data_IF_342578645998
#
_entry.id   IF_342578645998
#
_cell.length_a   1.000
_cell.length_b   1.000
_cell.length_c   1.000
_cell.angle_alpha   90.00
_cell.angle_beta   90.00
_cell.angle_gamma   90.00
#
_symmetry.space_group_name_H-M   'P 1'
#
loop_
_entity.id
_entity.type
_entity.pdbx_description
1 polymer ?
#
# COMPACT_ATOMS: atom_id res chain seq x y z
N UNK A 1 -12.82 -18.68 -15.04
CA UNK A 1 -12.03 -18.42 -13.71
C UNK A 1 -12.18 -17.08 -13.53
N UNK A 2 -12.29 -16.13 -12.40
CA UNK A 2 -12.15 -14.89 -12.55
C UNK A 2 -10.65 -14.43 -13.25
N UNK A 3 -10.87 -13.68 -13.86
CA UNK A 3 -9.62 -12.79 -14.30
C UNK A 3 -9.29 -11.71 -14.08
N UNK A 4 -8.21 -11.60 -13.40
CA UNK A 4 -7.78 -10.27 -13.09
C UNK A 4 -6.52 -9.56 -13.57
N UNK A 5 -6.26 -10.31 -15.08
CA UNK A 5 -4.92 -9.73 -15.60
C UNK A 5 -5.26 -8.47 -16.40
N UNK A 6 -6.67 -7.73 -16.34
CA UNK A 6 -7.14 -6.10 -16.60
C UNK A 6 -6.27 -5.44 -15.93
N UNK A 7 -6.46 -5.90 -14.11
CA UNK A 7 -6.32 -4.89 -12.94
C UNK A 7 -4.54 -5.30 -12.77
N UNK A 8 -4.29 -6.59 -12.13
CA UNK A 8 -2.87 -6.95 -12.05
C UNK A 8 -2.11 -6.35 -13.22
N UNK A 9 -1.07 -5.76 -12.85
CA UNK A 9 -0.08 -5.28 -14.12
C UNK A 9 1.22 -5.88 -14.02
N UNK A 10 2.03 -5.66 -14.24
CA UNK A 10 3.95 -6.01 -13.76
C UNK A 10 4.23 -6.12 -12.09
N UNK A 11 3.77 -4.45 -11.73
CA UNK A 11 4.64 -3.69 -10.77
C UNK A 11 3.42 -3.64 -9.89
N UNK A 12 2.48 -3.17 -10.20
CA UNK A 12 1.00 -2.96 -9.19
C UNK A 12 0.02 -3.50 -9.41
N UNK A 13 -1.39 -3.31 -9.03
CA UNK A 13 -2.86 -3.64 -9.27
C UNK A 13 -3.45 -2.14 -9.42
N UNK A 14 -3.85 -1.93 -10.62
CA UNK A 14 -4.72 -0.55 -11.09
C UNK A 14 -6.21 -0.89 -12.05
N UNK A 15 -7.12 0.09 -11.44
CA UNK A 15 -8.47 -0.16 -12.22
C UNK A 15 -9.28 1.05 -11.80
N UNK A 16 -10.51 0.91 -12.56
CA UNK A 16 -11.41 2.19 -11.81
C UNK A 16 -12.56 1.57 -10.62
N UNK A 17 -12.64 2.60 -9.99
CA UNK A 17 -13.66 2.51 -9.09
C UNK A 17 -14.86 2.45 -9.10
N UNK A 18 -16.16 2.02 -8.56
CA UNK A 18 -15.67 0.94 -7.96
C UNK A 18 -16.06 -0.27 -8.86
N UNK A 19 -15.80 -0.06 -10.36
CA UNK A 19 -16.15 -0.94 -11.16
C UNK A 19 -15.23 -2.03 -11.73
N UNK A 20 -13.57 -1.62 -11.42
CA UNK A 20 -12.96 -2.67 -11.94
C UNK A 20 -12.31 -3.18 -10.26
N UNK A 21 -12.13 -2.11 -9.67
CA UNK A 21 -11.34 -2.25 -8.44
C UNK A 21 -12.50 -1.74 -7.47
N UNK A 22 -12.60 -2.58 -6.07
CA UNK A 22 -13.32 -2.22 -5.04
C UNK A 22 -12.75 -2.43 -3.64
N UNK A 23 -13.83 -2.50 -2.54
CA UNK A 23 -13.05 -2.65 -0.94
C UNK A 23 -12.88 -3.86 -0.82
N UNK A 24 -14.07 -4.53 -1.74
CA UNK A 24 -13.48 -6.50 -1.65
C UNK A 24 -12.96 -7.25 -2.05
N UNK A 25 -12.50 -6.56 -3.43
CA UNK A 25 -11.03 -7.20 -4.13
C UNK A 25 -10.16 -6.62 -3.19
N UNK A 26 -9.57 -5.33 -2.45
CA UNK A 26 -9.27 -4.85 -1.43
C UNK A 26 -8.94 -5.50 -0.22
N UNK A 27 -9.86 -6.48 0.69
CA UNK A 27 -9.87 -7.22 1.48
C UNK A 27 -9.18 -8.31 1.33
N UNK A 28 -9.64 -9.20 -0.20
CA UNK A 28 -8.90 -10.32 -1.17
C UNK A 28 -7.58 -10.09 -0.97
N UNK A 29 -7.27 -9.11 -1.46
CA UNK A 29 -5.71 -8.75 -2.13
C UNK A 29 -5.11 -8.27 -0.32
N UNK A 30 -5.49 -8.03 0.68
CA UNK A 30 -5.20 -7.63 2.07
C UNK A 30 -4.81 -8.93 2.75
N UNK A 31 -5.55 -10.02 2.29
CA UNK A 31 -5.79 -11.46 2.75
C UNK A 31 -4.20 -11.81 1.94
N UNK A 32 -4.26 -12.29 0.48
CA UNK A 32 -3.20 -12.96 0.01
C UNK A 32 -1.93 -11.98 -0.11
N UNK A 33 -1.48 -10.98 0.48
CA UNK A 33 -0.63 -10.41 0.61
C UNK A 33 -0.23 -10.76 1.88
N UNK A 34 -0.96 -11.33 2.83
CA UNK A 34 -0.42 -11.15 4.43
C UNK A 34 0.10 -12.98 3.90
N UNK A 35 -0.82 -13.51 3.36
CA UNK A 35 0.14 -15.37 2.92
C UNK A 35 1.18 -15.19 2.34
N UNK A 36 1.15 -14.40 1.51
CA UNK A 36 2.38 -14.50 0.45
C UNK A 36 3.59 -13.75 1.14
N UNK A 37 3.34 -13.13 2.13
CA UNK A 37 4.37 -12.26 2.95
C UNK A 37 5.02 -13.30 3.81
N UNK A 38 4.23 -14.31 4.69
CA UNK A 38 4.27 -14.40 5.96
C UNK A 38 4.51 -13.39 6.87
N UNK A 39 4.16 -12.39 6.85
CA UNK A 39 4.62 -11.53 7.47
C UNK A 39 4.18 -11.49 8.90
N UNK A 40 4.06 -10.88 9.94
CA UNK A 40 3.59 -10.80 11.81
C UNK A 40 2.89 -9.35 11.53
N UNK A 41 3.43 -8.50 10.81
CA UNK A 41 2.92 -7.10 10.66
C UNK A 41 3.16 -6.62 9.45
N UNK A 42 2.48 -5.98 8.63
CA UNK A 42 2.68 -4.68 7.90
C UNK A 42 2.63 -3.34 7.92
N UNK A 43 2.96 -2.50 6.94
CA UNK A 43 2.47 -1.08 6.88
C UNK A 43 1.75 -0.67 5.61
N UNK A 44 0.41 0.00 5.99
CA UNK A 44 -0.08 0.56 5.06
C UNK A 44 -0.35 1.99 5.17
N UNK A 45 -0.55 2.97 3.66
CA UNK A 45 -0.15 3.89 3.74
C UNK A 45 -0.84 4.50 2.27
N UNK A 46 -1.63 6.09 2.24
CA UNK A 46 -2.52 6.14 1.36
C UNK A 46 -2.67 7.72 0.56
N UNK A 47 -2.95 7.68 -0.72
CA UNK A 47 -2.64 9.07 -1.30
C UNK A 47 -4.19 9.76 -1.05
N UNK A 48 -4.48 11.12 -1.25
CA UNK A 48 -5.58 12.08 -1.32
C UNK A 48 -7.05 11.30 -1.59
N UNK A 49 -7.32 10.37 -2.71
CA UNK A 49 -7.99 10.17 -3.65
C UNK A 49 -9.24 9.34 -2.91
N UNK A 50 -10.65 10.04 -2.84
CA UNK A 50 -11.53 9.98 -2.08
C UNK A 50 -11.71 8.23 -1.88
N UNK A 51 -11.52 7.26 -2.83
CA UNK A 51 -11.18 6.12 -2.56
C UNK A 51 -10.43 5.32 -1.55
N UNK A 52 -9.33 5.66 -1.51
CA UNK A 52 -8.19 5.56 -1.10
C UNK A 52 -8.25 5.17 0.82
N UNK A 53 -9.22 5.72 1.16
CA UNK A 53 -9.12 4.95 2.87
C UNK A 53 -10.10 4.30 2.88
N UNK A 54 -11.17 3.72 1.65
CA UNK A 54 -11.63 2.62 2.30
C UNK A 54 -11.25 1.25 2.23
N UNK A 55 -10.16 1.14 0.33
CA UNK A 55 -9.58 0.72 -0.01
C UNK A 55 -8.54 0.03 0.60
N UNK A 56 -8.08 1.52 1.39
CA UNK A 56 -7.03 1.05 2.53
C UNK A 56 -7.20 0.22 4.14
N UNK A 57 -8.11 0.52 4.17
CA UNK A 57 -9.12 -0.19 5.10
C UNK A 57 -9.77 -1.41 5.25
N UNK A 58 -9.91 -1.93 4.34
CA UNK A 58 -10.55 -3.33 3.48
C UNK A 58 -9.66 -4.15 3.10
N UNK A 59 -8.39 -3.55 2.60
CA UNK A 59 -7.14 -4.37 2.77
C UNK A 59 -6.40 -4.37 3.82
N UNK A 60 -6.62 -3.53 5.13
CA UNK A 60 -6.04 -3.89 6.42
C UNK A 60 -6.80 -4.89 6.74
N UNK A 61 -8.38 -4.96 7.34
CA UNK A 61 -8.87 -5.92 7.54
C UNK A 61 -8.79 -7.31 6.78
N UNK A 62 -8.17 -7.90 5.49
CA UNK A 62 -8.49 -8.84 5.20
C UNK A 62 -6.50 -9.64 5.15
N UNK A 63 -5.81 -8.70 5.42
CA UNK A 63 -4.56 -8.91 6.58
C UNK A 63 -4.72 -9.13 7.96
N UNK A 64 -5.52 -8.75 8.29
CA UNK A 64 -5.84 -8.97 10.00
C UNK A 64 -6.51 -10.23 10.07
N UNK A 65 -7.57 -10.57 9.03
CA UNK A 65 -7.88 -11.60 9.00
C UNK A 65 -7.15 -13.18 8.83
N UNK A 66 -6.22 -12.91 8.12
CA UNK A 66 -4.90 -14.04 8.38
C UNK A 66 -3.96 -14.04 9.51
N UNK A 67 -4.30 -13.26 10.46
CA UNK A 67 -3.40 -12.66 11.92
C UNK A 67 -2.12 -11.73 11.68
N UNK A 68 -2.12 -10.80 10.46
CA UNK A 68 -0.84 -10.10 10.56
C UNK A 68 -1.86 -8.33 10.93
N UNK A 69 -0.85 -8.54 11.68
CA UNK A 69 -0.90 -6.83 12.27
C UNK A 69 -0.97 -5.68 11.43
N UNK A 70 -1.64 -5.09 11.19
CA UNK A 70 -1.81 -3.52 10.34
C UNK A 70 -0.70 -2.32 11.32
N UNK A 71 0.00 -1.76 10.73
CA UNK A 71 0.27 -0.18 10.93
C UNK A 71 0.06 0.67 10.03
N UNK A 72 -1.58 1.74 10.22
CA UNK A 72 -1.87 2.43 9.00
C UNK A 72 -1.21 3.56 9.25
N UNK A 73 -0.40 4.18 8.49
CA UNK A 73 0.19 5.73 8.08
C UNK A 73 -0.74 6.51 7.99
N UNK A 74 -1.93 6.26 7.39
CA UNK A 74 -2.68 7.10 6.42
C UNK A 74 -2.71 7.57 5.37
N UNK A 75 -2.90 9.14 5.08
CA UNK A 75 -2.53 9.82 4.37
C UNK A 75 -0.78 10.33 4.08
N UNK A 76 -0.16 9.59 2.96
CA UNK A 76 0.99 9.70 2.70
C UNK A 76 1.70 9.45 1.51
N UNK A 77 3.01 10.12 1.40
CA UNK A 77 3.78 9.81 -0.12
C UNK A 77 3.57 8.57 -0.82
N UNK A 78 4.02 7.87 -1.48
CA UNK A 78 4.72 6.29 -1.79
C UNK A 78 6.23 6.40 -1.08
N UNK A 79 7.09 7.12 -1.13
CA UNK A 79 8.32 7.31 -0.64
C UNK A 79 8.33 7.47 1.24
N UNK A 80 7.50 7.84 1.44
CA UNK A 80 6.78 7.94 3.20
C UNK A 80 6.91 7.14 3.22
N UNK A 81 6.08 6.78 2.35
CA UNK A 81 5.17 4.32 2.89
C UNK A 81 6.73 3.45 2.81
N UNK A 82 7.84 4.13 1.95
CA UNK A 82 9.22 3.25 1.38
C UNK A 82 9.92 3.57 2.62
N UNK A 83 9.86 4.57 3.27
CA UNK A 83 10.98 5.02 4.44
C UNK A 83 10.38 4.32 5.74
N UNK A 84 9.14 4.15 5.74
CA UNK A 84 7.94 3.28 7.08
C UNK A 84 8.81 2.23 6.69
N UNK A 85 8.51 1.18 5.33
CA UNK A 85 8.73 0.16 5.65
C UNK A 85 10.23 -0.06 5.59
N UNK A 86 11.32 0.24 5.26
CA UNK A 86 12.35 0.76 5.50
C UNK A 86 13.00 0.60 7.28
N UNK A 87 12.16 2.01 7.85
CA UNK A 87 12.64 1.33 9.31
C UNK A 87 11.92 1.05 10.39
N UNK A 88 11.03 0.35 9.67
CA UNK A 88 10.16 -0.52 10.28
C UNK A 88 10.68 -2.09 10.17
N UNK A 89 11.03 -2.18 9.37
CA UNK A 89 11.15 -3.70 8.24
C UNK A 89 10.26 -4.79 7.95
N UNK A 90 8.76 -3.67 7.95
CA UNK A 90 7.67 -4.30 7.34
C UNK A 90 7.45 -4.33 6.03
N UNK A 91 6.72 -5.53 5.35
CA UNK A 91 6.04 -5.49 4.21
C UNK A 91 5.28 -4.38 3.94
N UNK A 92 5.07 -3.75 2.89
CA UNK A 92 4.74 -2.21 2.83
C UNK A 92 3.23 -2.18 1.48
N UNK A 93 2.14 -1.58 1.97
CA UNK A 93 1.19 -1.17 0.54
C UNK A 93 1.16 0.13 0.59
N UNK A 94 0.98 0.64 -0.79
CA UNK A 94 0.74 2.07 -0.88
C UNK A 94 -1.02 2.13 -1.75
N UNK A 95 -1.37 2.84 -0.93
CA UNK A 95 -3.10 3.15 -2.34
C UNK A 95 -2.72 4.11 -3.21
N UNK A 96 -2.74 4.28 -4.22
CA UNK A 96 -2.69 5.49 -5.38
C UNK A 96 -2.56 4.53 -6.53
N UNK A 97 -3.22 5.56 -7.27
CA UNK A 97 -3.17 5.48 -8.89
C UNK A 97 -1.90 6.23 -9.67
N UNK A 98 -0.87 7.10 -8.84
CA UNK A 98 0.05 7.54 -9.19
C UNK A 98 -1.13 8.78 -9.67
N UNK A 99 -0.96 9.46 -11.25
CA UNK A 99 -1.09 10.46 -11.67
C UNK A 99 -2.71 10.12 -12.79
N UNK A 100 -3.20 8.72 -12.60
CA UNK A 100 -4.24 8.38 -13.45
C UNK A 100 -5.20 9.14 -12.69
N UNK A 101 -6.47 9.55 -13.58
CA UNK A 101 -7.33 10.29 -13.36
C UNK A 101 -8.08 9.72 -11.96
N UNK A 102 -8.79 10.60 -11.39
CA UNK A 102 -9.32 10.50 -9.90
C UNK A 102 -9.81 9.09 -10.19
N UNK A 103 -11.12 8.70 -10.97
CA UNK A 103 -11.85 7.09 -10.73
C UNK A 103 -11.14 6.53 -10.64
N UNK A 104 -9.64 6.49 -11.05
CA UNK A 104 -8.78 5.29 -10.64
C UNK A 104 -8.00 4.97 -9.42
N UNK A 105 -7.69 3.91 -9.19
CA UNK A 105 -7.20 3.79 -7.69
C UNK A 105 -6.35 2.35 -8.21
N UNK A 106 -5.29 2.24 -7.00
CA UNK A 106 -4.75 0.69 -7.21
C UNK A 106 -3.75 0.21 -6.12
N UNK A 107 -2.62 -0.42 -6.19
CA UNK A 107 -2.30 -0.91 -4.74
C UNK A 107 -0.71 -0.92 -5.24
N UNK A 108 0.59 -0.03 -4.59
CA UNK A 108 1.76 -0.93 -4.87
C UNK A 108 1.95 -1.72 -3.77
N UNK A 109 2.87 -2.53 -3.94
CA UNK A 109 3.07 -3.38 -2.96
C UNK A 109 4.98 -3.17 -3.00
N UNK A 110 5.04 -3.91 -1.56
CA UNK A 110 6.68 -3.84 -1.12
C UNK A 110 6.87 -4.76 -0.28
N UNK A 111 7.76 -5.77 -0.41
CA UNK A 111 8.43 -6.54 0.74
C UNK A 111 8.91 -5.51 1.89
N UNK A 112 9.82 -6.41 3.16
CA UNK A 112 10.38 -5.29 4.33
C UNK A 112 11.71 -4.79 3.51
N UNK A 113 11.95 -3.54 4.04
CA UNK A 113 13.30 -2.62 3.61
C UNK A 113 12.77 -1.84 2.15
N UNK A 114 11.40 -2.44 1.62
CA UNK A 114 10.73 -1.16 0.54
C UNK A 114 11.25 -2.16 -0.48
N UNK A 115 11.56 -3.24 -1.00
CA UNK A 115 11.89 -4.42 -1.66
C UNK A 115 10.69 -4.46 -2.35
N UNK A 116 10.85 -4.39 -3.99
CA UNK A 116 9.78 -4.75 -4.79
C UNK A 116 8.87 -5.53 -5.20
N UNK A 117 7.80 -5.58 -5.03
CA UNK A 117 6.94 -6.62 -5.65
C UNK A 117 6.66 -6.35 -6.86
N UNK A 118 7.02 -7.43 -8.23
CA UNK A 118 6.31 -8.12 -9.16
C UNK A 118 5.91 -9.25 -9.69
N UNK A 119 5.57 -9.43 -10.43
CA UNK A 119 5.01 -10.62 -10.94
C UNK A 119 5.70 -11.92 -10.56
N UNK A 120 7.10 -11.43 -10.97
CA UNK A 120 7.90 -12.81 -10.15
C UNK A 120 8.24 -12.99 -8.62
N UNK A 121 8.15 -11.65 -8.10
CA UNK A 121 8.39 -11.52 -6.74
C UNK A 121 6.88 -11.32 -5.59
N UNK A 122 5.82 -11.90 -6.24
CA UNK A 122 5.06 -11.91 -5.43
C UNK A 122 3.48 -11.99 -5.73
N UNK A 123 3.28 -10.94 -6.44
CA UNK A 123 2.60 -10.44 -7.37
C UNK A 123 1.18 -11.18 -8.40
N UNK A 124 2.00 -12.32 -8.77
CA UNK A 124 1.41 -13.68 -9.57
C UNK A 124 0.65 -14.06 -8.58
N UNK A 125 1.28 -14.85 -6.93
CA UNK A 125 0.96 -15.67 -6.22
C UNK A 125 -0.31 -14.87 -5.56
N UNK A 126 -0.27 -13.19 -5.24
CA UNK A 126 -1.25 -12.70 -4.83
C UNK A 126 -2.74 -12.62 -5.67
N UNK A 127 -2.19 -12.43 -6.82
CA UNK A 127 -3.30 -12.93 -7.61
C UNK A 127 -3.89 -14.13 -7.94
N UNK A 128 -3.10 -14.87 -8.20
CA UNK A 128 -3.82 -16.80 -7.89
C UNK A 128 -4.82 -16.35 -6.85
N UNK A 129 -4.42 -16.12 -5.92
CA UNK A 129 -4.84 -16.38 -4.55
C UNK A 129 -5.88 -15.83 -4.85
N UNK A 130 -5.94 -14.35 -4.68
CA UNK A 130 -7.51 -13.54 -4.71
C UNK A 130 -8.63 -14.21 -5.89
N UNK A 131 -7.76 -14.53 -7.10
CA UNK A 131 -8.88 -15.03 -8.50
C UNK A 131 -9.47 -16.54 -7.86
N UNK A 132 -8.76 -17.37 -7.05
CA UNK A 132 -9.20 -18.91 -6.36
C UNK A 132 -10.40 -18.31 -5.22
N UNK A 133 -10.24 -17.06 -4.40
CA UNK A 133 -10.98 -16.84 -3.37
C UNK A 133 -12.16 -15.95 -4.05
N UNK A 134 -12.55 -15.25 -5.05
CA UNK A 134 -13.79 -14.89 -6.12
C UNK A 134 -14.58 -16.50 -6.40
N UNK A 135 -13.68 -17.01 -7.03
CA UNK A 135 -14.71 -18.84 -6.72
C UNK A 135 -15.18 -19.73 -5.89
N UNK A 136 -14.25 -19.47 -5.32
CA UNK A 136 -14.63 -20.54 -4.11
C UNK A 136 -14.91 -20.69 -2.49
N UNK A 137 -14.43 -18.52 -2.51
CA UNK A 137 -15.31 -17.80 -1.31
C UNK A 137 -14.01 -17.54 -0.84
N UNK A 138 -14.61 -16.16 0.37
CA UNK A 138 -13.10 -15.82 0.38
C UNK A 138 -13.02 -16.24 1.84
N UNK A 139 -11.69 -17.03 2.42
CA UNK A 139 -10.97 -17.63 3.24
C UNK A 139 -11.52 -16.86 4.97
N UNK A 140 -12.04 -18.51 5.24
CA UNK A 140 -12.13 -17.75 6.62
C UNK A 140 -10.75 -17.42 7.28
N UNK A 141 -11.64 -16.35 8.62
CA UNK A 141 -10.68 -15.76 9.78
C UNK A 141 -10.14 -16.24 9.98
N UNK A 142 -9.10 -16.06 10.84
CA UNK A 142 -8.32 -16.58 12.26
C UNK A 142 -9.29 -16.49 12.91
N UNK A 143 -9.04 -17.67 14.10
CA UNK A 143 -9.50 -17.11 15.53
C UNK A 143 -8.83 -16.40 16.22
N UNK A 144 -7.41 -15.91 15.92
CA UNK A 144 -6.66 -15.04 16.98
C UNK A 144 -6.22 -13.42 15.32
N UNK A 145 -6.96 -12.74 15.40
CA UNK A 145 -6.79 -11.39 14.13
C UNK A 145 -5.81 -10.93 13.81
N UNK A 146 -5.30 -10.23 13.70
CA UNK A 146 -3.90 -9.16 13.29
C UNK A 146 -4.56 -8.03 14.28
N UNK A 147 -3.71 -7.33 14.72
CA UNK A 147 -4.14 -5.77 15.38
C UNK A 147 -4.31 -4.70 14.48
N UNK A 148 -4.72 -3.55 14.85
CA UNK A 148 -4.48 -2.37 14.20
C UNK A 148 -4.00 -1.14 14.90
N UNK A 149 -3.50 -0.39 14.27
CA UNK A 149 -2.09 0.66 14.75
C UNK A 149 -2.23 1.72 13.94
N UNK A 150 -2.44 2.58 14.58
CA UNK A 150 -1.94 4.03 13.85
C UNK A 150 -0.68 4.47 14.22
N UNK A 151 0.20 5.32 13.10
CA UNK A 151 1.51 5.90 13.32
C UNK A 151 1.55 6.87 12.36
N UNK A 152 1.79 8.53 12.80
CA UNK A 152 2.40 9.84 12.05
C UNK A 152 3.44 9.16 11.72
N UNK A 153 4.29 8.81 10.43
CA UNK A 153 5.49 9.02 10.09
C UNK A 153 6.45 10.23 9.21
N UNK A 154 5.32 11.44 9.33
CA UNK A 154 5.50 12.31 8.24
C UNK A 154 7.31 13.30 9.15
N UNK A 155 7.26 13.37 10.19
CA UNK A 155 7.83 14.15 11.04
C UNK A 155 9.32 13.34 11.09
N UNK A 156 9.04 11.89 11.14
CA UNK A 156 10.38 10.98 10.93
C UNK A 156 10.87 10.98 9.55
N UNK A 157 9.99 10.89 8.31
CA UNK A 157 10.38 11.01 7.19
C UNK A 157 11.06 11.98 6.93
N UNK A 158 10.35 13.49 6.94
CA UNK A 158 11.27 14.10 6.94
C UNK A 158 12.64 14.61 7.73
N UNK A 159 12.78 14.06 8.56
CA UNK A 159 14.29 13.77 9.50
C UNK A 159 15.41 13.21 8.53
N UNK A 160 14.34 12.05 8.19
CA UNK A 160 15.45 11.04 7.41
C UNK A 160 16.00 11.90 5.83
N UNK A 161 15.15 12.90 5.07
CA UNK A 161 15.78 13.39 3.91
C UNK A 161 16.44 14.44 4.41
N UNK A 162 17.15 15.44 5.46
CA UNK A 162 17.48 15.66 6.13
C UNK A 162 18.83 15.28 6.24
N UNK A 163 18.96 14.01 6.26
CA UNK A 163 20.51 13.91 6.53
C UNK A 163 20.87 12.95 5.34
N UNK A 164 20.22 12.83 4.02
CA UNK A 164 20.53 12.34 2.71
C UNK A 164 21.64 13.45 1.74
N UNK A 165 21.38 14.81 2.27
CA UNK A 165 22.34 16.10 1.54
C UNK A 165 22.58 16.71 2.43
N UNK A 166 23.81 17.24 2.88
CA UNK A 166 24.15 18.08 3.87
C UNK A 166 23.55 19.65 3.35
N UNK A 167 23.26 20.05 3.84
CA UNK A 167 22.13 21.63 3.70
C UNK A 167 23.53 22.85 4.12
N UNK A 168 24.60 22.37 4.86
CA UNK A 168 25.78 23.43 5.98
C UNK A 168 26.24 24.09 4.53
N UNK A 169 25.73 25.33 4.74
CA UNK A 169 26.72 26.14 3.69
C UNK A 169 25.76 26.45 1.85
N UNK A 170 24.78 25.84 2.39
CA UNK A 170 24.14 26.52 0.90
C UNK A 170 23.64 28.15 1.09
N UNK A 171 23.92 27.98 -0.21
CA UNK A 171 22.92 30.11 -0.23
C UNK A 171 21.76 29.73 0.07
N UNK A 172 21.22 31.10 0.61
CA UNK A 172 19.67 31.50 0.51
C UNK A 172 19.01 31.48 -0.59
N UNK A 173 18.57 30.36 -0.62
CA UNK A 173 16.94 30.52 -1.95
C UNK A 173 15.63 31.04 -2.01
N UNK A 174 15.18 31.54 -2.69
CA UNK A 174 13.59 31.67 -2.31
C UNK A 174 13.29 30.39 -3.20
N UNK A 175 12.28 29.90 -2.78
CA UNK A 175 12.02 28.54 -3.43
C UNK A 175 10.41 28.61 -3.87
N UNK A 176 9.64 28.67 -4.76
CA UNK A 176 8.40 28.37 -5.12
C UNK A 176 7.93 26.77 -4.86
N UNK A 177 6.72 26.41 -4.17
CA UNK A 177 6.53 24.88 -4.48
C UNK A 177 5.12 24.74 -5.00
N UNK A 178 4.24 24.34 -5.86
CA UNK A 178 3.32 23.92 -6.53
C UNK A 178 3.15 22.62 -5.91
N UNK A 179 2.44 22.10 -4.80
CA UNK A 179 2.22 20.65 -4.75
C UNK A 179 1.70 20.11 -5.76
N UNK A 180 0.56 20.64 -6.79
CA UNK A 180 -0.27 20.23 -7.87
C UNK A 180 -1.69 19.13 -6.98
N UNK A 181 -1.92 19.53 -5.73
CA UNK A 181 -3.10 18.79 -4.75
C UNK A 181 -2.18 17.55 -4.83
N UNK A 182 -1.12 17.06 -5.36
CA UNK A 182 0.22 15.47 -5.23
C UNK A 182 -0.30 15.55 -2.94
N UNK A 183 0.60 14.18 -3.11
CA UNK A 183 1.35 13.95 -1.66
C UNK A 183 2.22 14.81 -1.04
N UNK A 184 2.96 15.22 -1.75
CA UNK A 184 3.99 16.38 -1.63
C UNK A 184 3.98 17.96 -0.96
N UNK A 185 2.01 18.43 -0.61
CA UNK A 185 1.69 19.95 -0.42
C UNK A 185 0.12 19.79 -0.11
#
# INVERSE_FOLDING_TARGET
MADLSQIVKAYDIRGTVPEQWDEHLAELFGAAFAEVTGAEAIVVGHDMRASSPGLAAAFGAGARGRGTSVTAIGLCSTDQLYYASGALHLPGAMFTASHNPARYNGIKLCRAGAAPVGQDTGLADIRALAESWIEEGAPVPVARTGTLSTRDTLGDYARHLRTLVDLAGIRPLKVVVDAGNGMGG
#
